data_IF_617667315798
#
_entry.id   IF_617667315798
#
_cell.length_a   1.000
_cell.length_b   1.000
_cell.length_c   1.000
_cell.angle_alpha   90.00
_cell.angle_beta   90.00
_cell.angle_gamma   90.00
#
_symmetry.space_group_name_H-M   'P 1'
#
loop_
_entity.id
_entity.type
_entity.pdbx_description
1 polymer ?
#
# COMPACT_ATOMS: atom_id res chain seq x y z
N UNK A 1 -0.24 -20.89 -9.02
CA UNK A 1 -0.64 -18.84 -8.80
C UNK A 1 -1.47 -18.68 -7.78
N UNK A 2 -0.68 -17.49 -7.04
CA UNK A 2 -0.67 -16.95 -5.74
C UNK A 2 -1.16 -15.63 -5.81
N UNK A 3 -2.29 -14.98 -5.16
CA UNK A 3 -2.29 -13.58 -4.96
C UNK A 3 -1.43 -13.07 -3.78
N UNK A 4 -0.61 -12.08 -4.55
CA UNK A 4 0.22 -11.20 -3.28
C UNK A 4 0.20 -9.82 -3.77
N UNK A 5 -0.35 -9.20 -2.26
CA UNK A 5 -0.95 -7.78 -2.09
C UNK A 5 0.46 -7.10 -1.22
N UNK A 6 0.06 -6.00 -1.86
CA UNK A 6 1.01 -4.81 -0.91
C UNK A 6 0.57 -4.43 0.76
N UNK A 7 -0.47 -4.76 1.42
CA UNK A 7 -1.00 -5.00 2.35
C UNK A 7 -0.34 -6.18 2.99
N UNK A 8 -0.29 -7.09 2.28
CA UNK A 8 -0.01 -8.47 3.07
C UNK A 8 1.97 -8.22 3.59
N UNK A 9 2.77 -7.89 2.32
CA UNK A 9 4.11 -7.73 1.97
C UNK A 9 4.51 -6.48 3.17
N UNK A 10 3.52 -5.23 3.30
CA UNK A 10 3.69 -4.18 4.48
C UNK A 10 3.14 -5.01 5.59
N UNK A 11 2.32 -5.63 5.92
CA UNK A 11 1.84 -6.61 7.54
C UNK A 11 3.11 -6.76 7.83
N UNK A 12 4.20 -8.24 7.03
CA UNK A 12 4.88 -8.92 7.35
C UNK A 12 6.29 -7.65 7.83
N UNK A 13 6.47 -7.06 7.10
CA UNK A 13 7.48 -5.95 7.18
C UNK A 13 7.01 -5.20 8.44
N UNK A 14 5.91 -4.74 9.15
CA UNK A 14 5.84 -4.21 10.20
C UNK A 14 6.39 -5.25 11.38
N UNK A 15 5.81 -6.16 10.92
CA UNK A 15 6.47 -7.74 12.08
C UNK A 15 7.64 -7.74 12.55
N UNK A 16 8.43 -7.54 11.28
CA UNK A 16 9.78 -7.51 11.39
C UNK A 16 10.92 -6.68 12.07
N UNK A 17 9.93 -5.19 11.30
CA UNK A 17 10.81 -4.10 11.94
C UNK A 17 9.78 -3.72 13.46
N UNK A 18 9.36 -4.59 14.18
CA UNK A 18 8.30 -4.40 15.52
C UNK A 18 9.53 -4.67 16.62
N UNK A 19 9.55 -3.90 17.57
CA UNK A 19 10.51 -4.10 18.98
C UNK A 19 10.63 -5.27 19.55
N UNK A 20 11.27 -5.73 20.17
CA UNK A 20 10.76 -6.97 21.14
C UNK A 20 9.48 -6.97 22.16
N UNK A 21 9.32 -5.88 22.67
CA UNK A 21 8.20 -5.78 23.32
C UNK A 21 6.73 -5.83 23.12
N UNK A 22 6.71 -5.48 21.46
CA UNK A 22 4.98 -6.04 20.93
C UNK A 22 5.47 -7.07 19.44
N UNK A 23 6.62 -7.65 19.32
CA UNK A 23 6.98 -8.74 18.79
C UNK A 23 5.72 -9.69 18.53
N UNK A 24 5.16 -9.94 19.90
CA UNK A 24 4.33 -11.11 20.09
C UNK A 24 2.82 -10.36 19.01
N UNK A 25 2.43 -9.71 19.55
CA UNK A 25 1.58 -8.69 18.91
C UNK A 25 1.36 -8.20 17.20
N UNK A 26 2.55 -8.13 16.71
CA UNK A 26 2.73 -7.93 15.86
C UNK A 26 2.65 -8.99 14.69
N UNK A 27 3.56 -10.42 15.06
CA UNK A 27 3.46 -11.13 14.46
C UNK A 27 1.74 -12.10 14.58
N UNK A 28 1.00 -11.95 15.46
CA UNK A 28 -0.26 -12.31 15.67
C UNK A 28 -0.92 -11.47 14.89
N UNK A 29 -0.69 -10.38 14.25
CA UNK A 29 -1.33 -9.23 13.48
C UNK A 29 -1.23 -9.15 12.35
N UNK A 30 0.02 -9.66 11.44
CA UNK A 30 0.60 -10.12 10.49
C UNK A 30 -0.14 -11.73 10.06
N UNK A 31 -0.06 -13.11 11.00
CA UNK A 31 -0.51 -14.37 10.72
C UNK A 31 -1.69 -13.83 10.86
N UNK A 32 -2.64 -13.03 10.93
CA UNK A 32 -4.21 -12.49 11.04
C UNK A 32 -4.56 -12.19 9.31
N UNK A 33 -3.44 -11.49 9.19
CA UNK A 33 -3.47 -10.84 7.78
C UNK A 33 -3.21 -11.93 6.48
N UNK A 34 -2.52 -12.42 7.04
CA UNK A 34 -1.85 -14.09 5.93
C UNK A 34 -2.51 -14.80 6.19
N UNK A 35 -3.73 -15.17 7.27
CA UNK A 35 -5.12 -15.88 7.22
C UNK A 35 -6.50 -14.99 6.81
N UNK A 36 -6.16 -13.83 6.35
CA UNK A 36 -7.59 -13.11 5.66
C UNK A 36 -8.50 -13.20 6.95
N UNK A 37 -8.09 -13.35 8.20
CA UNK A 37 -9.38 -13.22 8.89
C UNK A 37 -9.56 -11.68 9.28
N UNK A 38 -11.19 -11.69 9.54
CA UNK A 38 -11.43 -10.15 9.43
C UNK A 38 -10.89 -9.31 10.88
N UNK A 39 -10.87 -8.24 10.41
CA UNK A 39 -9.91 -7.26 10.93
C UNK A 39 -10.86 -6.28 11.07
N UNK A 40 -11.53 -5.67 13.00
CA UNK A 40 -11.90 -4.30 13.22
C UNK A 40 -11.00 -3.37 12.59
N UNK A 41 -11.59 -2.33 12.03
CA UNK A 41 -11.14 -1.24 11.61
C UNK A 41 -11.22 -0.45 12.82
N UNK A 42 -9.59 -0.21 12.61
CA UNK A 42 -8.95 1.01 14.12
C UNK A 42 -9.47 2.39 13.78
N UNK A 43 -9.76 2.84 14.83
CA UNK A 43 -9.99 4.83 14.77
C UNK A 43 -8.68 5.25 14.04
N UNK A 44 -7.26 5.07 13.97
CA UNK A 44 -6.49 5.50 13.22
C UNK A 44 -6.81 5.00 11.35
N UNK A 45 -7.09 3.54 11.47
CA UNK A 45 -7.11 3.64 9.84
C UNK A 45 -8.61 4.27 9.23
N UNK A 46 -10.15 4.28 10.42
CA UNK A 46 -10.88 5.57 10.06
C UNK A 46 -10.22 6.95 9.44
N UNK A 47 -9.77 7.23 10.70
CA UNK A 47 -9.25 8.65 10.28
C UNK A 47 -7.98 8.96 9.10
N UNK A 48 -7.67 7.40 8.22
CA UNK A 48 -6.89 8.05 7.58
C UNK A 48 -7.91 7.80 6.46
N UNK A 49 -8.88 6.93 6.26
CA UNK A 49 -9.58 6.73 4.60
C UNK A 49 -10.22 7.87 5.54
N UNK A 50 -10.90 8.61 6.00
CA UNK A 50 -11.97 9.68 5.89
C UNK A 50 -11.23 11.11 5.35
N UNK A 51 -9.75 10.98 5.77
CA UNK A 51 -8.64 12.21 5.13
C UNK A 51 -8.58 12.00 3.76
N UNK A 52 -8.62 10.80 3.35
CA UNK A 52 -8.18 10.80 1.69
C UNK A 52 -9.70 10.83 1.15
N UNK A 53 -11.02 10.02 1.73
CA UNK A 53 -12.43 10.54 1.37
C UNK A 53 -12.35 12.10 1.50
N UNK A 54 -11.59 12.91 2.27
CA UNK A 54 -11.73 14.48 2.07
C UNK A 54 -11.09 15.08 0.59
N UNK A 55 -9.89 14.51 0.67
CA UNK A 55 -9.14 14.91 -0.34
C UNK A 55 -9.70 14.90 -1.96
N UNK A 56 -10.39 13.65 -1.58
CA UNK A 56 -11.14 12.74 -3.10
C UNK A 56 -12.52 13.85 -3.36
N UNK A 57 -12.63 14.39 -2.30
CA UNK A 57 -14.53 15.07 -2.65
C UNK A 57 -14.00 16.25 -2.98
N UNK A 58 -12.84 16.93 -2.45
CA UNK A 58 -12.12 18.59 -3.01
C UNK A 58 -11.55 18.24 -4.38
N UNK A 59 -11.15 17.10 -5.07
CA UNK A 59 -10.71 17.14 -6.00
C UNK A 59 -11.78 16.83 -6.86
N UNK A 60 -12.80 16.02 -6.69
CA UNK A 60 -14.19 16.21 -7.51
C UNK A 60 -14.90 17.72 -7.46
N UNK A 61 -14.68 18.74 -6.60
CA UNK A 61 -15.23 20.02 -5.94
C UNK A 61 -16.50 19.88 -5.34
N UNK A 62 -16.51 18.58 -4.55
CA UNK A 62 -17.81 18.55 -3.82
C UNK A 62 -16.91 19.25 -2.76
N UNK A 63 -17.96 19.87 -1.73
CA UNK A 63 -17.60 20.39 -0.26
C UNK A 63 -17.51 19.54 0.35
N UNK A 64 -16.91 20.08 1.74
CA UNK A 64 -16.57 18.70 2.69
C UNK A 64 -16.66 19.89 4.01
N UNK A 65 -16.92 19.14 4.97
CA UNK A 65 -17.43 19.93 6.07
C UNK A 65 -15.95 20.48 6.67
N UNK A 66 -15.64 21.93 7.66
CA UNK A 66 -14.37 21.95 8.30
C UNK A 66 -14.20 21.01 9.05
N UNK A 67 -13.02 20.41 9.62
CA UNK A 67 -12.74 19.96 10.50
C UNK A 67 -11.90 20.61 11.53
N UNK A 68 -10.25 21.31 11.19
CA UNK A 68 -9.50 22.24 12.01
C UNK A 68 -9.00 22.72 10.59
N UNK A 69 -8.12 24.39 10.82
CA UNK A 69 -7.67 24.90 10.52
C UNK A 69 -6.49 23.97 9.82
N UNK A 70 -5.17 23.42 10.40
CA UNK A 70 -4.34 22.38 9.73
C UNK A 70 -4.79 21.07 9.07
N UNK A 71 -5.79 20.53 9.02
CA UNK A 71 -6.39 19.89 8.67
C UNK A 71 -7.02 20.24 7.58
N UNK A 72 -7.78 21.31 7.03
CA UNK A 72 -8.00 21.65 6.01
C UNK A 72 -7.52 21.96 5.24
N UNK A 73 -6.06 23.00 5.78
CA UNK A 73 -4.85 23.31 5.00
C UNK A 73 -4.00 21.85 3.93
N UNK A 74 -3.81 20.82 4.65
CA UNK A 74 -3.42 19.55 4.28
C UNK A 74 -4.29 19.44 3.64
N UNK A 75 -5.69 18.93 3.61
CA UNK A 75 -6.60 18.93 2.38
C UNK A 75 -6.34 19.53 1.47
N UNK A 76 -6.56 21.02 1.32
CA UNK A 76 -6.31 21.72 0.29
C UNK A 76 -4.83 21.91 -0.65
N UNK A 77 -3.83 21.40 0.30
CA UNK A 77 -2.33 21.43 -0.28
C UNK A 77 -2.70 20.12 -0.56
N UNK A 78 -3.35 18.62 -0.59
CA UNK A 78 -2.71 17.44 -1.29
C UNK A 78 -4.13 17.24 -2.47
N UNK A 79 -4.67 17.77 -2.43
CA UNK A 79 -6.18 18.13 -3.53
C UNK A 79 -5.27 18.82 -4.62
N UNK A 80 -4.19 20.14 -4.86
CA UNK A 80 -3.87 20.40 -5.24
C UNK A 80 -3.29 20.05 -6.18
N UNK A 81 -2.28 19.27 -5.56
CA UNK A 81 -1.46 18.02 -6.00
C UNK A 81 -1.59 17.06 -6.80
N UNK A 82 -2.90 16.33 -6.55
CA UNK A 82 -3.98 15.14 -6.70
C UNK A 82 -4.08 16.01 -8.33
N UNK A 83 -5.46 17.30 -8.21
CA UNK A 83 -5.72 18.07 -9.03
C UNK A 83 -5.71 17.59 -10.70
N UNK A 84 -6.44 16.61 -11.18
CA UNK A 84 -5.87 16.69 -12.68
C UNK A 84 -5.07 15.54 -12.87
N UNK A 85 -5.07 14.49 -11.69
CA UNK A 85 -4.92 12.89 -11.82
C UNK A 85 -5.82 11.93 -11.55
N UNK A 86 -5.56 11.04 -11.78
CA UNK A 86 -6.68 9.65 -11.41
C UNK A 86 -6.45 9.29 -10.36
N UNK A 87 -7.53 8.89 -9.98
CA UNK A 87 -8.12 8.73 -8.34
C UNK A 87 -7.95 6.97 -8.37
N UNK A 88 -7.93 6.21 -7.56
CA UNK A 88 -7.72 4.98 -7.51
C UNK A 88 -7.57 4.07 -8.46
N UNK A 89 -6.39 3.82 -8.80
CA UNK A 89 -5.80 3.21 -10.31
C UNK A 89 -5.34 2.55 -10.00
N UNK A 90 -6.28 1.02 -10.46
CA UNK A 90 -6.41 -0.92 -10.03
C UNK A 90 -5.19 -1.01 -10.75
N UNK A 91 -3.57 -1.26 -10.25
CA UNK A 91 -2.54 -2.26 -10.54
C UNK A 91 -2.28 -3.18 -10.57
N UNK A 92 -2.25 -4.47 -11.39
CA UNK A 92 -2.04 -5.95 -11.50
C UNK A 92 -1.19 -6.38 -12.11
N UNK A 93 0.02 -7.39 -12.34
CA UNK A 93 0.62 -7.70 -12.68
C UNK A 93 1.37 -9.30 -12.44
N UNK A 94 1.63 -10.12 -13.84
CA UNK A 94 2.04 -11.45 -12.86
C UNK A 94 3.62 -11.46 -12.98
N UNK A 95 4.28 -11.91 -11.97
CA UNK A 95 5.83 -11.90 -11.19
C UNK A 95 6.24 -13.49 -10.99
N UNK A 96 7.17 -14.11 -11.74
CA UNK A 96 7.58 -15.43 -10.90
C UNK A 96 8.84 -14.94 -10.26
N UNK A 97 8.88 -15.59 -9.29
CA UNK A 97 10.32 -15.29 -7.89
C UNK A 97 10.51 -16.57 -7.30
N UNK A 98 11.26 -17.01 -6.91
CA UNK A 98 11.53 -18.12 -6.17
C UNK A 98 10.77 -19.65 -6.86
N UNK A 99 10.79 -19.80 -8.03
CA UNK A 99 9.92 -21.07 -8.39
C UNK A 99 8.42 -20.88 -8.18
N UNK A 100 8.01 -19.68 -7.43
CA UNK A 100 6.09 -19.74 -7.49
C UNK A 100 5.76 -18.26 -8.80
N UNK A 101 4.90 -18.36 -9.20
CA UNK A 101 3.87 -17.61 -9.85
C UNK A 101 2.86 -16.94 -8.88
N UNK A 102 3.33 -15.45 -8.99
CA UNK A 102 2.51 -14.50 -8.56
C UNK A 102 1.75 -13.81 -8.89
N UNK A 103 0.29 -13.33 -9.06
CA UNK A 103 -0.39 -12.43 -9.21
C UNK A 103 -0.53 -11.02 -8.31
N UNK A 104 0.62 -9.76 -8.38
CA UNK A 104 0.34 -8.88 -7.94
C UNK A 104 -0.92 -7.97 -7.99
N UNK A 105 -1.40 -7.29 -7.23
CA UNK A 105 -2.58 -6.63 -7.11
C UNK A 105 -2.29 -5.43 -6.22
N UNK A 106 -2.52 -4.01 -6.53
CA UNK A 106 -2.94 -3.24 -5.92
C UNK A 106 -3.65 -2.09 -6.27
N UNK A 107 -3.93 -0.71 -5.57
CA UNK A 107 -5.04 0.34 -6.13
C UNK A 107 -3.91 1.71 -5.98
N UNK A 108 -3.52 2.47 -6.96
CA UNK A 108 -2.56 3.49 -6.51
C UNK A 108 -3.62 4.80 -6.06
N UNK A 109 -3.78 5.26 -5.09
CA UNK A 109 -4.52 6.78 -4.65
C UNK A 109 -4.62 7.67 -5.61
N UNK A 110 -3.70 8.04 -5.91
CA UNK A 110 -3.58 8.84 -7.16
C UNK A 110 -2.10 8.62 -8.48
N UNK A 111 -2.69 8.69 -9.60
CA UNK A 111 -1.76 8.91 -10.54
C UNK A 111 -1.76 9.83 -11.22
N UNK A 112 -0.66 10.82 -11.54
CA UNK A 112 -0.66 11.85 -12.37
C UNK A 112 0.98 12.17 -12.91
N UNK A 113 0.89 12.30 -14.49
CA UNK A 113 2.22 12.67 -14.61
C UNK A 113 3.56 11.78 -14.51
N UNK A 114 2.83 11.00 -14.61
CA UNK A 114 4.36 9.44 -14.34
C UNK A 114 4.20 9.40 -13.19
N UNK A 115 3.61 10.30 -12.18
CA UNK A 115 3.68 9.80 -10.62
C UNK A 115 2.70 9.43 -9.46
N UNK A 116 2.89 8.18 -8.98
CA UNK A 116 1.93 7.88 -8.23
C UNK A 116 1.80 8.25 -6.61
N UNK A 117 1.32 8.72 -6.40
CA UNK A 117 0.48 9.56 -5.18
C UNK A 117 0.15 8.82 -4.36
N UNK A 118 0.68 8.56 -2.65
CA UNK A 118 0.08 7.78 -1.85
C UNK A 118 -0.24 8.98 -0.80
N UNK A 119 -1.24 8.69 -0.13
CA UNK A 119 -2.02 9.19 0.91
C UNK A 119 -2.32 8.87 2.19
N UNK A 120 -1.15 9.59 3.07
CA UNK A 120 -1.24 9.00 4.54
C UNK A 120 -1.11 9.78 6.03
N UNK A 121 -2.51 9.82 6.51
CA UNK A 121 -2.32 9.86 8.03
C UNK A 121 -1.71 9.56 8.64
N UNK A 122 -0.71 9.93 9.57
CA UNK A 122 -0.03 9.20 10.62
C UNK A 122 -0.48 9.77 11.95
N UNK A 123 -0.29 9.59 13.10
CA UNK A 123 0.29 10.22 14.49
C UNK A 123 1.47 10.91 14.49
N UNK A 124 2.67 10.27 13.57
CA UNK A 124 3.92 10.84 13.46
C UNK A 124 4.86 10.07 12.40
N UNK A 125 5.23 11.40 12.19
CA UNK A 125 6.28 10.91 10.91
C UNK A 125 7.70 11.19 11.29
N UNK A 126 8.98 10.78 10.52
CA UNK A 126 10.18 10.87 10.45
C UNK A 126 10.63 10.39 9.47
N UNK A 127 11.37 11.09 8.66
CA UNK A 127 11.79 11.17 7.40
C UNK A 127 12.33 10.20 6.86
N UNK A 128 12.56 9.09 6.16
CA UNK A 128 12.63 7.97 6.08
C UNK A 128 11.62 6.69 6.26
N UNK A 129 10.50 6.84 6.91
CA UNK A 129 9.57 6.24 7.54
C UNK A 129 9.26 4.96 6.91
N UNK A 130 8.96 5.53 5.40
CA UNK A 130 8.62 4.51 4.18
C UNK A 130 10.32 3.97 2.99
N UNK A 131 11.42 4.27 4.00
CA UNK A 131 12.11 3.69 2.61
C UNK A 131 12.50 2.42 2.53
N UNK A 132 12.36 1.26 3.32
CA UNK A 132 11.98 0.12 3.21
C UNK A 132 10.61 -0.46 2.77
N UNK A 133 9.40 0.27 3.05
CA UNK A 133 7.81 -0.29 2.65
C UNK A 133 7.78 -1.02 0.90
N UNK A 134 7.78 -1.83 1.18
CA UNK A 134 7.42 -2.71 -0.16
C UNK A 134 6.33 -2.04 -1.42
N UNK A 135 5.60 -0.65 -0.73
CA UNK A 135 4.35 -0.62 -1.76
C UNK A 135 5.30 0.57 -2.57
N UNK A 136 6.54 1.42 -2.53
CA UNK A 136 6.78 1.93 -3.45
C UNK A 136 7.51 1.20 -4.86
N UNK A 137 8.20 0.39 -4.49
CA UNK A 137 8.68 -0.61 -5.58
C UNK A 137 7.82 -1.48 -6.13
N UNK A 138 7.08 -2.33 -5.34
CA UNK A 138 5.77 -3.09 -6.00
C UNK A 138 4.69 -2.25 -6.77
N UNK A 139 4.72 -0.61 -6.98
CA UNK A 139 3.39 0.21 -7.47
C UNK A 139 4.46 0.55 -8.90
N UNK A 140 5.85 0.54 -8.45
CA UNK A 140 6.30 1.22 -9.98
C UNK A 140 6.92 0.13 -10.61
N UNK A 141 6.89 -1.18 -10.09
CA UNK A 141 7.08 -2.29 -10.70
C UNK A 141 5.51 -2.64 -11.39
N UNK A 142 4.90 -2.50 -11.18
CA UNK A 142 3.37 -2.94 -11.31
C UNK A 142 3.21 -1.62 -12.89
N UNK A 143 3.57 -0.16 -12.64
CA UNK A 143 2.92 0.61 -13.35
C UNK A 143 4.27 1.13 -14.25
N UNK A 144 4.35 0.64 -15.39
CA UNK A 144 5.60 0.53 -15.97
C UNK A 144 6.35 2.33 -16.19
N UNK A 145 5.09 2.74 -16.67
CA UNK A 145 4.47 4.75 -17.00
C UNK A 145 4.78 5.30 -16.34
N UNK A 146 4.68 4.98 -15.06
CA UNK A 146 5.70 5.88 -13.92
C UNK A 146 6.93 5.54 -13.65
N UNK A 147 7.36 7.09 -13.28
CA UNK A 147 8.90 6.88 -12.86
C UNK A 147 9.17 7.44 -11.74
N UNK A 148 8.05 8.04 -10.83
CA UNK A 148 8.29 8.16 -8.98
C UNK A 148 7.00 7.72 -8.44
N UNK A 149 7.22 7.54 -7.34
CA UNK A 149 6.58 7.03 -6.09
C UNK A 149 6.43 8.44 -4.89
N UNK A 150 5.52 8.95 -4.44
CA UNK A 150 5.51 9.91 -4.01
C UNK A 150 4.32 9.44 -2.20
N UNK A 151 4.71 9.71 -1.47
CA UNK A 151 4.13 9.73 -0.31
C UNK A 151 3.55 11.46 0.05
N UNK A 152 2.39 11.48 0.47
CA UNK A 152 1.88 12.68 0.95
C UNK A 152 1.49 12.47 2.45
N UNK A 153 2.31 12.76 3.30
CA UNK A 153 2.19 12.56 4.64
C UNK A 153 1.07 13.96 5.37
N UNK A 154 0.52 13.68 6.29
CA UNK A 154 -0.14 14.32 7.17
C UNK A 154 0.33 13.87 8.25
N UNK A 155 1.13 14.51 9.44
CA UNK A 155 0.58 13.98 10.86
C UNK A 155 0.28 14.64 11.77
N UNK A 156 -0.96 15.39 11.51
CA UNK A 156 -2.03 16.08 12.51
C UNK A 156 -1.38 17.53 12.68
N UNK A 157 0.08 18.00 12.21
CA UNK A 157 0.27 19.05 12.32
C UNK A 157 0.85 19.74 11.35
N UNK A 158 1.54 19.04 10.36
CA UNK A 158 2.24 19.40 9.31
C UNK A 158 2.16 18.36 8.66
N UNK A 159 2.43 18.81 6.88
CA UNK A 159 2.54 18.25 5.56
C UNK A 159 3.77 18.16 4.98
N UNK A 160 3.62 16.69 4.86
CA UNK A 160 5.72 16.29 4.30
C UNK A 160 5.11 15.82 2.65
N UNK A 161 6.16 15.40 1.84
CA UNK A 161 6.02 14.61 0.74
C UNK A 161 7.77 14.16 0.85
N UNK A 162 7.36 12.56 0.41
CA UNK A 162 8.46 11.60 0.46
C UNK A 162 8.69 10.92 -0.78
N UNK A 163 9.87 10.89 -1.81
CA UNK A 163 9.69 10.61 -3.09
C UNK A 163 11.19 9.51 -3.18
N UNK A 164 10.77 8.70 -3.84
CA UNK A 164 11.25 7.63 -4.48
C UNK A 164 11.19 7.35 -5.65
N UNK A 165 12.40 7.02 -6.31
CA UNK A 165 12.28 7.28 -8.34
C UNK A 165 12.79 5.40 -8.28
N UNK A 166 12.73 4.80 -9.45
CA UNK A 166 13.23 3.77 -9.85
C UNK A 166 15.31 3.69 -9.43
N UNK A 167 15.21 2.70 -8.93
CA UNK A 167 17.02 2.41 -8.77
C UNK A 167 17.18 3.23 -6.88
N UNK A 168 16.13 3.77 -6.34
CA UNK A 168 16.63 4.42 -5.35
C UNK A 168 16.16 3.16 -4.12
N UNK A 169 15.88 2.11 -4.53
CA UNK A 169 15.89 1.06 -3.59
C UNK A 169 15.66 -0.60 -4.31
N UNK A 170 15.54 -1.52 -3.88
CA UNK A 170 15.63 -3.17 -3.90
C UNK A 170 14.70 -3.09 -4.43
N UNK A 171 14.53 -4.51 -5.93
CA UNK A 171 13.46 -4.79 -6.36
C UNK A 171 12.51 -5.35 -5.79
N UNK A 172 11.16 -5.54 -6.13
CA UNK A 172 10.11 -6.19 -5.30
C UNK A 172 10.43 -7.52 -5.44
N UNK A 173 11.26 -8.23 -6.20
CA UNK A 173 11.99 -9.71 -5.99
C UNK A 173 12.62 -10.39 -5.04
N UNK A 174 13.14 -9.15 -4.36
CA UNK A 174 14.03 -9.34 -3.46
C UNK A 174 13.19 -9.86 -2.21
N UNK A 175 12.20 -8.34 -2.31
CA UNK A 175 11.55 -8.57 -1.13
C UNK A 175 10.65 -9.79 -0.98
N UNK A 176 9.62 -10.33 -1.95
CA UNK A 176 9.00 -10.92 -1.98
C UNK A 176 9.82 -13.11 -1.71
N UNK A 177 11.00 -12.66 -2.35
CA UNK A 177 12.00 -13.78 -1.87
C UNK A 177 12.77 -14.20 -0.52
N UNK A 178 12.41 -13.12 -0.12
CA UNK A 178 12.26 -13.05 1.66
C UNK A 178 11.40 -13.41 2.28
N UNK A 179 10.42 -12.69 1.90
CA UNK A 179 9.31 -13.32 2.48
C UNK A 179 8.52 -14.96 2.22
N UNK A 180 8.48 -15.20 1.24
CA UNK A 180 8.83 -16.52 0.93
C UNK A 180 9.62 -17.29 1.47
N UNK A 181 11.14 -17.34 1.67
CA UNK A 181 11.91 -17.80 2.77
C UNK A 181 11.63 -17.44 3.92
N UNK A 182 11.12 -16.02 4.77
CA UNK A 182 10.43 -16.59 5.66
C UNK A 182 9.80 -17.45 6.16
N UNK A 183 8.66 -17.30 5.48
CA UNK A 183 7.40 -18.45 5.45
C UNK A 183 7.51 -19.68 5.79
N UNK A 184 8.54 -20.28 4.31
CA UNK A 184 8.95 -21.20 4.70
C UNK A 184 9.47 -22.20 6.15
N UNK A 185 11.05 -21.25 6.64
CA UNK A 185 11.67 -21.21 7.44
C UNK A 185 10.94 -21.49 8.77
N UNK A 186 9.68 -20.27 9.13
CA UNK A 186 9.15 -20.56 10.32
C UNK A 186 7.41 -21.15 10.00
N UNK A 187 7.69 -22.48 9.04
CA UNK A 187 6.23 -23.21 8.56
C UNK A 187 4.74 -22.63 8.54
N UNK A 188 4.56 -21.24 7.97
CA UNK A 188 3.59 -20.44 7.82
C UNK A 188 3.32 -20.49 6.02
N UNK A 189 4.09 -21.42 5.28
CA UNK A 189 3.77 -21.10 3.86
C UNK A 189 2.62 -22.10 3.39
N UNK A 190 2.10 -22.61 4.17
CA UNK A 190 0.75 -23.65 4.03
C UNK A 190 -0.20 -22.63 4.13
N UNK A 191 -0.36 -22.17 5.64
CA UNK A 191 -1.33 -21.03 5.75
C UNK A 191 -1.61 -19.65 4.23
N UNK A 192 -0.28 -19.44 3.57
CA UNK A 192 -0.20 -19.01 2.40
C UNK A 192 -0.74 -19.51 1.13
N UNK A 193 -0.58 -20.49 1.00
CA UNK A 193 -0.65 -21.74 0.09
C UNK A 193 -2.50 -21.75 -0.11
N UNK A 194 -2.77 -21.95 1.40
CA UNK A 194 -4.03 -21.94 1.35
C UNK A 194 -5.14 -21.05 1.74
N UNK A 195 -4.52 -19.56 2.03
CA UNK A 195 -5.20 -18.34 1.62
C UNK A 195 -5.18 -17.60 0.53
N UNK A 196 -4.18 -18.01 0.00
CA UNK A 196 -3.84 -16.84 -1.27
C UNK A 196 -4.01 -17.47 -2.57
N UNK A 197 -4.31 -19.02 -2.76
CA UNK A 197 -4.08 -19.60 -4.33
C UNK A 197 -4.99 -19.34 -4.76
N UNK A 198 -4.98 -18.68 -6.42
CA UNK A 198 -5.95 -18.08 -7.54
C UNK A 198 -6.90 -19.12 -7.47
N UNK A 199 -7.94 -18.81 -7.44
CA UNK A 199 -9.59 -19.65 -7.78
C UNK A 199 -10.33 -19.10 -9.23
N UNK A 200 -10.46 -19.55 -10.23
CA UNK A 200 -11.48 -19.06 -10.95
C UNK A 200 -12.49 -17.93 -10.85
N UNK A 201 -12.99 -18.19 -10.24
CA UNK A 201 -13.98 -16.88 -10.08
C UNK A 201 -13.54 -15.08 -9.29
N UNK A 202 -11.68 -15.55 -9.01
CA UNK A 202 -11.45 -14.13 -8.92
C UNK A 202 -10.40 -13.40 -10.02
N UNK A 203 -10.16 -14.78 -10.99
CA UNK A 203 -9.67 -14.26 -12.22
C UNK A 203 -10.43 -13.19 -13.08
N UNK A 204 -11.83 -13.40 -13.48
CA UNK A 204 -12.57 -12.81 -14.24
C UNK A 204 -12.23 -11.48 -13.58
N UNK A 205 -12.22 -11.06 -12.44
CA UNK A 205 -12.46 -9.40 -11.84
C UNK A 205 -11.05 -8.50 -12.53
N UNK A 206 -10.28 -9.46 -12.60
CA UNK A 206 -8.62 -8.89 -13.31
C UNK A 206 -8.85 -8.65 -15.09
N UNK A 207 -9.00 -10.01 -15.40
CA UNK A 207 -9.32 -9.88 -16.72
C UNK A 207 -10.22 -8.07 -17.15
N UNK A 208 -11.34 -8.23 -16.41
CA UNK A 208 -12.06 -6.46 -16.53
C UNK A 208 -10.96 -5.53 -16.07
N UNK A 209 -9.94 -5.33 -15.57
CA UNK A 209 -9.11 -4.31 -15.39
C UNK A 209 -8.07 -4.13 -16.25
N UNK A 210 -7.44 -4.89 -17.09
CA UNK A 210 -6.45 -5.07 -18.64
C UNK A 210 -7.30 -5.18 -19.78
N UNK A 211 -8.44 -4.63 -19.78
CA UNK A 211 -9.41 -4.78 -20.61
C UNK A 211 -9.77 -2.85 -21.05
N UNK A 212 -9.18 -2.10 -19.74
CA UNK A 212 -8.97 -0.86 -20.18
C UNK A 212 -7.75 -0.04 -20.33
#
# INVERSE_FOLDING_TARGET
>A
MYWLTQSLLSSWKHFLDADDAYADAALSSFLSTLRREEKETTQAMQAGIDFEAAINSTVAGVPIEPVSEKYDQAIAKFSRICSGGQPQVPVAGRLHVSGLDFQLYGVCDYVKAGVIYDIKRVQRYEYGKYLHSPQHPMYLHLLSGASKFTYLIFDGANTYAETYRRGDFDPIEDTISCFINWLLANGYINDYFTHWEMNTERMDKIDGIQSC
#
